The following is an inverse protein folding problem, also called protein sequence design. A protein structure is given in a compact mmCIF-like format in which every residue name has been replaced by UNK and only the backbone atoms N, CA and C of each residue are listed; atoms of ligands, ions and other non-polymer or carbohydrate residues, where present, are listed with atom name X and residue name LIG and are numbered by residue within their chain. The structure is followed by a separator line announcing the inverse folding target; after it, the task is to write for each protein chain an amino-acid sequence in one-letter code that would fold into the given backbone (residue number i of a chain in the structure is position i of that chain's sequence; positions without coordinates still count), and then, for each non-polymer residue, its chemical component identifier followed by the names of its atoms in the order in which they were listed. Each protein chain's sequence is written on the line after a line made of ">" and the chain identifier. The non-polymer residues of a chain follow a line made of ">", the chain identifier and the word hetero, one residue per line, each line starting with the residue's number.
data_IF_068439753634
#
_entry.id   IF_068439753634
#
_cell.length_a   1.000
_cell.length_b   1.000
_cell.length_c   1.000
_cell.angle_alpha   90.00
_cell.angle_beta   90.00
_cell.angle_gamma   90.00
#
_symmetry.space_group_name_H-M   'P 1'
#
loop_
_entity.id
_entity.type
_entity.pdbx_description
1 polymer ?
#
# COMPACT_ATOMS: atom_id res chain seq x y z
N UNK A 1 -18.58 23.38 9.44
CA UNK A 1 -17.44 22.43 9.10
C UNK A 1 -18.21 20.69 9.55
N UNK A 2 -17.91 20.30 8.26
CA UNK A 2 -18.38 18.67 9.00
C UNK A 2 -17.29 18.00 8.94
N UNK A 3 -16.89 17.41 10.18
CA UNK A 3 -15.65 16.71 9.88
C UNK A 3 -16.59 15.12 10.08
N UNK A 4 -15.70 14.88 8.96
CA UNK A 4 -16.39 13.11 8.77
C UNK A 4 -16.09 12.21 9.73
N UNK A 5 -17.22 11.31 10.60
CA UNK A 5 -16.76 11.45 11.60
C UNK A 5 -15.55 10.04 11.37
N UNK A 6 -14.38 10.10 12.19
CA UNK A 6 -13.38 8.63 12.32
C UNK A 6 -14.17 8.16 12.77
N UNK A 7 -14.04 6.71 11.67
CA UNK A 7 -14.44 5.35 11.75
C UNK A 7 -13.89 4.81 13.74
N UNK A 8 -14.07 5.19 14.75
CA UNK A 8 -13.64 4.26 15.77
C UNK A 8 -13.79 2.92 15.41
N UNK A 9 -12.18 2.50 15.30
CA UNK A 9 -11.93 0.72 15.47
C UNK A 9 -11.59 0.29 16.55
N UNK A 10 -12.62 -0.65 16.33
CA UNK A 10 -12.84 -1.58 17.47
C UNK A 10 -11.83 -3.02 17.32
N UNK A 11 -12.08 -3.88 17.93
CA UNK A 11 -11.54 -5.31 18.45
C UNK A 11 -12.08 -6.13 16.81
N UNK A 12 -13.12 -5.83 16.77
CA UNK A 12 -13.99 -6.83 15.99
C UNK A 12 -14.19 -6.35 14.38
N UNK A 13 -13.55 -5.25 14.14
CA UNK A 13 -13.11 -4.56 13.01
C UNK A 13 -11.69 -5.32 12.58
N UNK A 14 -11.65 -6.19 12.95
CA UNK A 14 -10.17 -7.18 12.62
C UNK A 14 -10.36 -8.27 11.65
N UNK A 15 -9.79 -9.03 10.66
CA UNK A 15 -8.49 -8.41 10.47
C UNK A 15 -9.37 -6.49 9.57
N UNK A 16 -8.08 -5.51 9.95
CA UNK A 16 -8.09 -4.30 9.14
C UNK A 16 -7.56 -4.88 7.98
N UNK A 17 -8.22 -4.25 6.54
CA UNK A 17 -7.84 -4.47 5.38
C UNK A 17 -8.15 -3.41 4.63
N UNK A 18 -7.18 -2.57 4.15
CA UNK A 18 -7.31 -1.51 3.68
C UNK A 18 -6.46 -0.97 2.29
N UNK A 19 -7.44 -1.23 1.23
CA UNK A 19 -6.78 -1.20 -0.02
C UNK A 19 -6.24 -0.06 -0.96
N UNK A 20 -5.27 -0.18 -1.33
CA UNK A 20 -4.54 1.30 -1.64
C UNK A 20 -4.63 1.78 -2.89
N UNK A 21 -4.31 2.57 -3.23
CA UNK A 21 -4.29 3.25 -4.61
C UNK A 21 -4.19 2.23 -6.26
N UNK A 22 -3.05 1.54 -5.82
CA UNK A 22 -2.23 0.67 -6.63
C UNK A 22 -3.17 -0.11 -7.06
N UNK A 23 -3.27 -1.06 -6.25
CA UNK A 23 -4.47 -1.97 -6.19
C UNK A 23 -5.58 -1.72 -6.87
N UNK A 24 -6.58 -0.40 -6.25
CA UNK A 24 -7.29 -0.14 -7.47
C UNK A 24 -7.34 0.26 -8.90
N UNK A 25 -6.13 0.95 -9.16
CA UNK A 25 -5.65 1.24 -10.74
C UNK A 25 -5.56 0.31 -11.13
N UNK A 26 -4.37 -0.87 -10.75
CA UNK A 26 -4.41 -1.73 -11.41
C UNK A 26 -5.04 -3.05 -11.46
N UNK A 27 -6.15 -3.01 -11.10
CA UNK A 27 -6.99 -4.55 -10.69
C UNK A 27 -6.46 -5.29 -9.96
N UNK A 28 -5.58 -4.88 -9.01
CA UNK A 28 -4.91 -6.01 -7.93
C UNK A 28 -6.44 -6.46 -7.23
N UNK A 29 -7.01 -7.51 -7.15
CA UNK A 29 -7.42 -8.04 -6.08
C UNK A 29 -6.36 -8.39 -4.47
N UNK A 30 -7.75 -7.19 -3.44
CA UNK A 30 -7.07 -7.23 -2.12
C UNK A 30 -7.40 -8.31 -1.57
N UNK A 31 -8.13 -9.36 -1.55
CA UNK A 31 -8.43 -10.52 -1.35
C UNK A 31 -7.90 -11.97 -0.92
N UNK A 32 -7.38 -12.12 -1.78
CA UNK A 32 -6.28 -13.65 -2.09
C UNK A 32 -5.76 -13.89 -0.67
N UNK A 33 -5.99 -14.26 0.34
CA UNK A 33 -5.41 -14.49 1.31
C UNK A 33 -3.91 -14.93 1.57
N UNK A 34 -3.45 -15.17 0.34
CA UNK A 34 -2.36 -15.87 0.21
C UNK A 34 -0.77 -15.06 -0.37
N UNK A 35 -1.37 -13.43 -0.14
CA UNK A 35 -0.46 -12.26 -0.64
C UNK A 35 0.31 -11.41 0.45
N UNK A 36 0.29 -11.90 1.71
CA UNK A 36 0.26 -10.48 2.65
C UNK A 36 1.99 -11.21 2.85
N UNK A 37 2.94 -9.63 3.01
CA UNK A 37 4.23 -9.68 2.92
C UNK A 37 4.24 -8.80 4.82
N UNK A 38 4.84 -9.49 5.37
CA UNK A 38 5.57 -8.80 6.18
C UNK A 38 6.44 -7.67 6.24
N UNK A 39 6.58 -6.53 6.91
CA UNK A 39 7.13 -5.11 6.26
C UNK A 39 8.67 -5.02 6.36
N UNK A 40 9.46 -5.78 7.00
CA UNK A 40 10.61 -6.22 6.68
C UNK A 40 10.53 -6.59 5.08
N UNK A 41 10.40 -7.57 4.65
CA UNK A 41 10.73 -8.36 3.29
C UNK A 41 10.08 -7.32 2.07
N UNK A 42 8.80 -6.37 2.57
CA UNK A 42 7.57 -5.52 1.44
C UNK A 42 8.89 -4.14 1.16
N UNK A 43 9.61 -3.99 2.35
CA UNK A 43 10.81 -2.76 2.43
C UNK A 43 11.61 -3.13 1.32
N UNK A 44 12.13 -4.06 1.71
CA UNK A 44 13.27 -4.99 0.85
C UNK A 44 12.83 -5.06 -0.75
N UNK A 45 11.71 -5.63 -1.13
CA UNK A 45 11.46 -5.47 -2.16
C UNK A 45 11.43 -4.34 -3.03
N UNK A 46 11.03 -3.72 -1.96
CA UNK A 46 10.37 -2.04 -3.29
C UNK A 46 11.56 -1.25 -3.07
N UNK A 47 12.82 -1.79 -2.00
CA UNK A 47 14.04 -0.84 -1.84
C UNK A 47 13.62 0.58 -1.29
N UNK A 48 12.81 0.52 -0.12
CA UNK A 48 12.46 1.56 1.08
C UNK A 48 12.77 1.44 2.60
N UNK A 49 12.48 2.03 3.47
CA UNK A 49 12.68 1.72 5.08
C UNK A 49 11.60 1.91 4.93
N UNK A 50 11.12 0.47 5.80
CA UNK A 50 9.89 0.24 6.98
C UNK A 50 9.40 1.62 7.14
N UNK A 51 9.64 2.48 7.60
CA UNK A 51 9.25 3.84 7.98
C UNK A 51 8.35 4.55 6.43
N UNK A 52 9.20 4.64 5.91
CA UNK A 52 8.60 4.98 4.10
C UNK A 52 7.41 3.89 3.67
N UNK A 53 7.80 2.66 3.82
CA UNK A 53 6.60 2.23 3.45
C UNK A 53 5.49 2.17 4.50
N UNK A 54 5.56 2.54 5.46
CA UNK A 54 4.40 2.85 6.11
C UNK A 54 3.86 3.89 6.20
N UNK A 55 4.45 5.22 5.43
CA UNK A 55 4.19 6.55 4.98
C UNK A 55 3.30 6.53 3.62
N UNK A 56 3.56 5.19 3.06
CA UNK A 56 2.79 4.82 1.79
C UNK A 56 1.39 4.33 1.89
N UNK A 57 1.32 3.21 3.44
CA UNK A 57 0.13 2.85 3.62
C UNK A 57 -0.74 3.78 3.95
N UNK A 58 -0.15 4.61 4.81
CA UNK A 58 -1.11 5.94 5.70
C UNK A 58 -1.80 6.80 4.60
N UNK A 59 -1.00 6.96 3.51
CA UNK A 59 -1.21 7.90 2.31
C UNK A 59 -2.33 6.88 1.51
N UNK A 60 -2.76 5.95 2.35
CA UNK A 60 -3.54 5.33 0.96
C UNK A 60 -2.84 5.11 -0.38
N UNK A 61 -1.53 4.99 -0.29
CA UNK A 61 -1.14 4.26 -2.05
C UNK A 61 -0.87 2.75 -2.24
N UNK A 62 -0.56 2.39 -1.29
CA UNK A 62 -0.46 1.17 -1.26
C UNK A 62 -1.21 0.01 -0.15
N UNK A 63 -1.67 -0.76 -0.16
CA UNK A 63 -2.30 -1.52 0.56
C UNK A 63 -2.21 -2.21 1.98
N UNK A 64 -2.44 -2.28 3.07
CA UNK A 64 -1.97 -3.08 4.37
C UNK A 64 -3.27 -3.36 4.63
N UNK A 65 -2.48 -4.84 5.81
CA UNK A 65 -3.62 -5.79 6.22
C UNK A 65 -3.23 -5.62 7.65
N UNK A 66 -3.66 -5.53 8.81
CA UNK A 66 -3.61 -5.19 10.29
C UNK A 66 -4.28 -6.38 11.35
N UNK A 67 -3.95 -7.75 11.58
CA UNK A 67 -4.47 -8.55 12.32
C UNK A 67 -5.49 -8.16 13.50
N UNK A 68 -4.45 -7.69 14.43
CA UNK A 68 -5.19 -7.24 15.72
C UNK A 68 -4.80 -5.55 15.56
N UNK A 69 -5.23 -5.14 16.88
CA UNK A 69 -5.13 -3.80 17.33
C UNK A 69 -3.25 -3.41 17.31
N UNK A 70 -3.23 -2.34 17.15
CA UNK A 70 -1.39 -2.37 17.00
C UNK A 70 -0.41 -3.59 16.48
N UNK A 71 -0.93 -4.61 16.26
CA UNK A 71 0.07 -5.59 15.10
C UNK A 71 0.43 -4.91 14.33
N UNK A 72 1.03 -5.60 13.66
CA UNK A 72 2.04 -5.78 12.38
C UNK A 72 1.13 -5.72 11.30
N UNK A 73 1.60 -4.34 10.76
CA UNK A 73 1.14 -4.67 9.26
C UNK A 73 2.19 -5.04 8.29
N UNK A 74 0.79 -5.51 7.44
CA UNK A 74 1.01 -6.38 6.07
C UNK A 74 0.93 -5.88 4.74
N UNK A 75 1.75 -5.90 3.96
CA UNK A 75 1.36 -5.37 2.44
C UNK A 75 1.35 -6.56 1.46
N UNK A 76 0.54 -6.23 0.94
CA UNK A 76 0.09 -6.71 -0.69
C UNK A 76 1.52 -7.09 -1.85
N UNK A 77 1.85 -8.09 -1.51
CA UNK A 77 3.09 -8.70 -2.56
C UNK A 77 2.61 -8.49 -3.98
N UNK A 78 1.65 -8.79 -4.71
CA UNK A 78 0.86 -7.97 -6.19
C UNK A 78 1.26 -6.65 -6.09
N UNK A 79 0.76 -6.15 -5.04
CA UNK A 79 0.60 -4.78 -5.84
C UNK A 79 2.22 -3.95 -4.94
N UNK A 80 3.15 -4.82 -4.44
CA UNK A 80 4.45 -4.15 -4.00
C UNK A 80 5.23 -4.28 -5.76
N UNK A 81 4.91 -5.80 -6.38
CA UNK A 81 4.99 -5.99 -7.87
C UNK A 81 4.84 -5.01 -8.76
N UNK A 82 3.67 -4.33 -8.79
CA UNK A 82 3.48 -3.21 -9.43
C UNK A 82 4.02 -1.92 -9.33
N UNK A 83 4.38 -1.83 -8.10
CA UNK A 83 5.14 -0.27 -7.55
C UNK A 83 7.01 -0.80 -7.83
N UNK A 84 7.35 -1.60 -7.81
CA UNK A 84 8.98 -2.33 -8.42
C UNK A 84 8.94 -2.19 -10.04
N UNK A 85 7.46 -2.36 -10.84
CA UNK A 85 7.82 -1.81 -12.08
C UNK A 85 7.65 -0.37 -12.48
N UNK A 86 7.17 0.27 -11.44
CA UNK A 86 7.04 1.72 -11.59
C UNK A 86 8.26 2.25 -11.66
N UNK A 87 9.76 1.61 -10.81
CA UNK A 87 11.11 2.01 -10.93
C UNK A 87 11.38 2.19 -12.51
N UNK A 88 11.55 3.15 -13.56
CA UNK A 88 11.79 3.17 -14.57
C UNK A 88 13.12 3.36 -14.71
N UNK A 89 13.75 3.15 -15.92
CA UNK A 89 14.83 3.36 -15.97
C UNK A 89 16.15 4.07 -16.21
N UNK A 90 16.09 5.24 -15.50
CA UNK A 90 17.04 6.13 -14.80
C UNK A 90 17.30 5.93 -13.21
N UNK A 91 17.49 4.42 -12.91
CA UNK A 91 17.96 4.19 -11.82
C UNK A 91 17.77 4.98 -10.49
N UNK A 92 16.83 6.09 -10.74
CA UNK A 92 16.34 6.42 -9.12
C UNK A 92 15.20 6.09 -8.13
N UNK A 93 15.40 6.46 -6.84
CA UNK A 93 14.43 5.52 -5.59
C UNK A 93 13.27 5.78 -6.30
N UNK A 94 12.21 4.88 -5.63
CA UNK A 94 11.06 4.63 -5.85
C UNK A 94 10.47 5.60 -4.71
N UNK A 95 9.89 6.83 -5.19
CA UNK A 95 9.34 7.73 -4.29
C UNK A 95 7.52 7.89 -4.41
N UNK A 96 6.83 7.98 -3.02
CA UNK A 96 5.70 8.46 -3.38
C UNK A 96 4.88 9.13 -4.48
N UNK A 97 5.75 10.09 -5.14
CA UNK A 97 5.34 11.18 -5.80
C UNK A 97 5.60 10.76 -7.15
N UNK A 98 6.70 9.29 -7.47
CA UNK A 98 6.98 8.90 -8.87
C UNK A 98 5.81 7.99 -8.72
N UNK A 99 5.16 7.43 -7.35
CA UNK A 99 3.92 6.52 -7.61
C UNK A 99 2.95 7.32 -8.65
N UNK A 100 2.45 7.99 -7.22
CA UNK A 100 1.26 9.18 -8.08
C UNK A 100 1.64 9.49 -9.33
N UNK A 101 2.59 10.24 -9.94
CA UNK A 101 2.43 10.43 -11.35
C UNK A 101 2.23 9.33 -12.11
N UNK A 102 2.70 7.79 -11.75
CA UNK A 102 2.49 6.91 -12.97
C UNK A 102 0.99 6.54 -12.43
N UNK A 103 0.02 6.75 -11.27
CA UNK A 103 -1.11 6.51 -11.16
C UNK A 103 -2.50 7.90 -12.18
N UNK A 104 -1.61 8.76 -12.05
CA UNK A 104 -2.23 9.84 -12.90
C UNK A 104 -2.36 9.18 -14.00
N UNK A 105 -0.90 8.81 -14.84
CA UNK A 105 -1.05 8.56 -16.32
C UNK A 105 -2.19 7.41 -16.58
N UNK A 106 -2.09 6.64 -15.75
CA UNK A 106 -2.71 5.44 -16.22
C UNK A 106 -4.62 5.83 -16.07
N UNK A 107 -4.83 6.26 -15.25
CA UNK A 107 -6.09 6.83 -15.34
C UNK A 107 -6.27 7.89 -16.49
N UNK A 108 -5.35 8.43 -16.86
CA UNK A 108 -5.67 8.95 -18.27
C UNK A 108 -5.53 8.23 -19.59
N UNK A 109 -5.64 6.91 -19.31
CA UNK A 109 -5.63 6.14 -20.84
C UNK A 109 -7.10 4.83 -21.02
#
# INVERSE_FOLDING_TARGET
>A
MSTAPGTTLTPENYPLTVKGQVARTYGVPAFVDEGWMVPRFAALLVDVTIATLHSWATEGLVSFRQEHPQGPIRFLRRELLVVVGMRGGDGGPLSSDRIRRQLIRQEST
#
